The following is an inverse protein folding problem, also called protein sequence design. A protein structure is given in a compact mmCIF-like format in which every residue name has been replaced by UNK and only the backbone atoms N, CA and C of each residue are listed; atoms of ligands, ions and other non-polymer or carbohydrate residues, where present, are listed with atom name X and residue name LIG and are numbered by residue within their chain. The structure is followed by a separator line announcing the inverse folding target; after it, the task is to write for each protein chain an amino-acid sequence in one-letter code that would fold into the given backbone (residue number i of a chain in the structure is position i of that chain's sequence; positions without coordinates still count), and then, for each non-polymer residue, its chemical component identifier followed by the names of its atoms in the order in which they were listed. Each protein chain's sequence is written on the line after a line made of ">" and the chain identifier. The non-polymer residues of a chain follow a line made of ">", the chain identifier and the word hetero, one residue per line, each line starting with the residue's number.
data_IF_879822149513
#
_entry.id   IF_879822149513
#
_cell.length_a   1.000
_cell.length_b   1.000
_cell.length_c   1.000
_cell.angle_alpha   90.00
_cell.angle_beta   90.00
_cell.angle_gamma   90.00
#
_symmetry.space_group_name_H-M   'P 1'
#
loop_
_entity.id
_entity.type
_entity.pdbx_description
1 polymer ?
#
# COMPACT_ATOMS: atom_id res chain seq x y z
N UNK A 1 -5.31 23.23 9.16
CA UNK A 1 -6.87 22.76 8.04
C UNK A 1 -7.34 21.28 8.33
N UNK A 2 -8.30 20.88 8.90
CA UNK A 2 -8.35 19.99 9.48
C UNK A 2 -9.24 18.82 8.31
N UNK A 3 -9.03 17.90 7.77
CA UNK A 3 -9.08 16.80 6.77
C UNK A 3 -9.84 15.31 7.40
N UNK A 4 -10.81 15.09 6.92
CA UNK A 4 -11.54 13.79 7.23
C UNK A 4 -11.64 13.24 5.85
N UNK A 5 -10.33 11.79 6.13
CA UNK A 5 -10.16 10.94 5.48
C UNK A 5 -10.88 9.90 5.59
N UNK A 6 -11.31 9.23 4.55
CA UNK A 6 -12.64 7.87 4.34
C UNK A 6 -11.63 6.97 3.53
N UNK A 7 -11.08 5.60 3.91
CA UNK A 7 -10.71 4.32 2.95
C UNK A 7 -11.88 3.32 2.78
N UNK A 8 -11.73 2.93 1.91
CA UNK A 8 -12.49 1.76 1.55
C UNK A 8 -12.45 1.36 0.47
N UNK A 9 -11.26 0.90 -0.37
CA UNK A 9 -10.52 0.50 -1.30
C UNK A 9 -10.43 -1.18 -1.66
N UNK A 10 -10.38 -1.82 -0.51
CA UNK A 10 -10.33 -3.18 -0.21
C UNK A 10 -11.24 -4.05 0.67
N UNK A 11 -10.58 -4.07 2.02
CA UNK A 11 -10.73 -4.68 3.04
C UNK A 11 -11.07 -4.14 4.62
N UNK A 12 -10.11 -2.62 4.42
CA UNK A 12 -10.21 -1.41 5.98
C UNK A 12 -11.14 -0.89 5.30
N UNK A 13 -12.15 -0.90 6.57
CA UNK A 13 -13.03 0.23 6.09
C UNK A 13 -12.56 1.15 7.25
N UNK A 14 -12.01 2.68 6.80
CA UNK A 14 -11.49 3.50 8.20
C UNK A 14 -11.64 4.50 7.74
N UNK A 15 -11.36 5.35 8.78
CA UNK A 15 -11.66 6.83 9.12
C UNK A 15 -10.66 7.12 9.79
N UNK A 16 -10.09 9.05 9.33
CA UNK A 16 -9.00 9.61 10.11
C UNK A 16 -9.66 10.99 9.55
N UNK A 17 -8.70 11.99 11.02
CA UNK A 17 -9.13 13.16 10.64
C UNK A 17 -7.43 13.56 11.50
N UNK A 18 -7.17 14.31 10.28
CA UNK A 18 -5.48 14.74 9.88
C UNK A 18 -5.62 16.45 9.78
N UNK A 19 -4.90 16.85 10.81
CA UNK A 19 -4.40 18.49 10.63
C UNK A 19 -3.19 18.70 9.68
N UNK A 20 -3.58 19.31 8.79
CA UNK A 20 -2.58 19.90 7.97
C UNK A 20 -1.79 19.29 7.18
N UNK A 21 -2.16 17.63 7.31
CA UNK A 21 -1.47 16.76 5.74
C UNK A 21 -0.59 15.94 6.86
N UNK A 22 -0.29 16.62 8.18
CA UNK A 22 1.23 16.11 8.96
C UNK A 22 1.30 15.60 10.12
N UNK A 23 -0.25 15.72 10.80
CA UNK A 23 -0.65 15.32 12.37
C UNK A 23 -1.66 14.73 12.39
N UNK A 24 -1.78 13.27 13.05
CA UNK A 24 -2.88 12.88 13.15
C UNK A 24 -3.58 13.09 14.19
N UNK A 25 -4.66 13.32 14.33
CA UNK A 25 -5.92 13.42 15.56
C UNK A 25 -6.59 12.28 15.21
N UNK A 26 -6.99 11.43 14.71
CA UNK A 26 -7.88 10.26 14.77
C UNK A 26 -7.26 9.46 13.92
N UNK A 27 -7.47 8.59 14.21
CA UNK A 27 -7.54 7.44 13.30
C UNK A 27 -8.44 5.80 13.57
N UNK A 28 -9.02 5.37 12.76
CA UNK A 28 -10.13 4.16 12.80
C UNK A 28 -10.07 3.23 11.97
N UNK A 29 -9.71 2.39 11.93
CA UNK A 29 -10.10 1.31 10.87
C UNK A 29 -10.87 0.08 11.72
N UNK A 30 -11.54 -0.61 11.12
CA UNK A 30 -12.40 -1.94 11.43
C UNK A 30 -11.85 -2.54 9.93
N UNK A 31 -11.13 -3.77 10.13
CA UNK A 31 -10.93 -4.47 9.16
C UNK A 31 -11.36 -5.89 9.13
N UNK A 32 -11.66 -6.10 8.06
CA UNK A 32 -12.29 -7.60 7.84
C UNK A 32 -11.48 -8.99 7.24
N UNK A 33 -9.91 -8.68 7.87
CA UNK A 33 -9.56 -9.92 7.69
C UNK A 33 -9.86 -11.03 7.73
N UNK A 34 -10.07 -11.65 8.83
CA UNK A 34 -10.88 -12.61 10.30
C UNK A 34 -12.03 -13.31 8.84
N UNK A 35 -12.69 -12.38 8.31
CA UNK A 35 -13.74 -12.86 7.72
C UNK A 35 -13.09 -13.58 6.28
N UNK A 36 -12.46 -12.67 6.09
CA UNK A 36 -11.45 -13.18 4.75
C UNK A 36 -11.07 -14.18 4.73
N UNK A 37 -10.03 -14.65 5.87
CA UNK A 37 -9.15 -15.54 6.17
C UNK A 37 -9.93 -16.65 5.90
N UNK A 38 -11.32 -17.09 5.95
CA UNK A 38 -12.02 -18.15 5.38
C UNK A 38 -11.71 -18.79 4.35
N UNK A 39 -12.11 -17.95 3.18
CA UNK A 39 -11.47 -18.09 1.68
C UNK A 39 -10.58 -17.60 0.92
N UNK A 40 -9.11 -17.62 2.15
CA UNK A 40 -7.92 -17.32 1.90
C UNK A 40 -7.46 -16.01 1.10
N UNK A 41 -8.19 -15.21 1.24
CA UNK A 41 -8.23 -13.92 0.12
C UNK A 41 -9.53 -13.10 0.44
N UNK A 42 -9.32 -12.00 0.06
CA UNK A 42 -10.84 -10.85 -0.48
C UNK A 42 -11.60 -11.26 -1.35
N UNK A 43 -12.97 -11.49 -0.88
CA UNK A 43 -14.19 -11.63 -1.13
C UNK A 43 -14.95 -10.21 -1.95
N UNK A 44 -14.58 -9.57 -3.30
CA UNK A 44 -15.31 -8.64 -3.15
C UNK A 44 -16.65 -8.01 -2.51
N UNK A 45 -17.32 -9.07 -3.01
CA UNK A 45 -19.36 -8.99 -2.53
C UNK A 45 -19.33 -8.65 -0.81
N UNK A 46 -18.53 -9.61 -0.36
CA UNK A 46 -17.91 -9.24 1.76
C UNK A 46 -17.77 -8.43 1.58
N UNK A 47 -16.76 -7.93 1.37
CA UNK A 47 -15.58 -6.62 1.44
C UNK A 47 -16.81 -5.25 1.40
N UNK A 48 -17.63 -4.91 -0.14
CA UNK A 48 -18.54 -4.10 -0.45
C UNK A 48 -19.65 -4.20 1.01
N UNK A 49 -20.37 -5.06 1.49
CA UNK A 49 -21.22 -5.31 2.60
C UNK A 49 -20.48 -4.69 3.79
N UNK A 50 -19.26 -5.14 3.86
CA UNK A 50 -18.99 -4.97 5.61
C UNK A 50 -18.47 -3.46 5.84
N UNK A 51 -17.80 -2.67 4.47
CA UNK A 51 -17.69 -1.16 4.74
C UNK A 51 -19.07 -0.83 4.62
N UNK A 52 -20.21 -1.16 4.00
CA UNK A 52 -21.73 -0.17 4.50
C UNK A 52 -22.19 -0.49 5.55
N UNK A 53 -21.64 -2.02 6.27
CA UNK A 53 -22.18 -1.97 7.85
C UNK A 53 -21.49 -0.86 8.42
N UNK A 54 -19.95 -0.76 8.28
CA UNK A 54 -18.88 -0.05 9.47
C UNK A 54 -19.10 1.33 9.05
N UNK A 55 -18.69 1.95 8.01
CA UNK A 55 -18.77 2.86 7.40
C UNK A 55 -19.06 4.43 8.24
N UNK A 56 -20.19 3.81 8.96
CA UNK A 56 -20.95 5.49 9.59
C UNK A 56 -19.90 5.03 10.88
N UNK A 57 -20.38 3.98 11.75
CA UNK A 57 -19.85 4.01 13.35
C UNK A 57 -18.32 4.32 12.94
N UNK A 58 -17.57 3.50 11.90
CA UNK A 58 -16.19 4.26 11.74
C UNK A 58 -15.50 5.89 11.55
N UNK A 59 -16.80 6.72 10.68
CA UNK A 59 -16.25 7.82 10.65
C UNK A 59 -16.50 8.88 12.16
N UNK A 60 -18.31 8.18 12.76
CA UNK A 60 -18.61 8.93 13.89
C UNK A 60 -17.34 8.63 15.04
N UNK A 61 -16.77 7.55 15.25
CA UNK A 61 -15.86 7.15 15.99
C UNK A 61 -14.53 8.00 15.89
N UNK A 62 -14.22 8.58 14.77
CA UNK A 62 -12.99 9.08 14.28
C UNK A 62 -13.52 10.72 14.41
N UNK A 63 -14.30 10.95 14.49
CA UNK A 63 -14.58 12.64 14.29
C UNK A 63 -14.83 12.38 16.21
N UNK A 64 -14.89 11.57 17.11
CA UNK A 64 -15.19 11.62 18.48
C UNK A 64 -14.01 11.78 19.25
N UNK A 65 -13.19 10.41 18.33
CA UNK A 65 -11.89 10.24 18.64
C UNK A 65 -10.82 12.12 18.48
N UNK A 66 -11.23 12.88 17.76
CA UNK A 66 -10.77 13.56 17.10
C UNK A 66 -10.94 14.96 17.95
N UNK A 67 -12.05 14.97 19.06
CA UNK A 67 -12.90 15.80 19.63
C UNK A 67 -13.13 16.58 19.00
N UNK A 68 -13.71 16.60 17.69
CA UNK A 68 -14.22 17.83 16.47
C UNK A 68 -15.86 17.25 15.76
N UNK A 69 -16.57 18.13 15.88
CA UNK A 69 -17.99 17.70 15.49
C UNK A 69 -17.61 18.33 13.58
N UNK A 70 -18.54 18.29 12.44
CA UNK A 70 -18.40 18.50 11.22
C UNK A 70 -17.81 19.62 11.09
N UNK A 71 -18.47 20.47 11.76
CA UNK A 71 -17.77 22.22 11.76
C UNK A 71 -16.64 22.20 11.70
N UNK A 72 -15.96 21.43 12.02
CA UNK A 72 -14.39 21.82 12.49
C UNK A 72 -13.25 21.11 11.65
N UNK A 73 -14.45 20.54 10.15
CA UNK A 73 -13.62 20.34 9.07
C UNK A 73 -13.39 20.72 7.97
N UNK A 74 -12.35 21.32 7.06
CA UNK A 74 -12.40 21.93 6.27
C UNK A 74 -12.45 21.23 4.62
N UNK A 75 -12.21 19.88 4.42
CA UNK A 75 -12.74 19.18 3.37
C UNK A 75 -13.35 17.61 3.92
N UNK A 76 -13.69 16.77 3.34
CA UNK A 76 -13.78 14.89 3.39
C UNK A 76 -12.53 14.45 1.94
N UNK A 77 -12.13 14.12 2.54
CA UNK A 77 -11.24 13.52 1.00
C UNK A 77 -11.57 11.96 1.28
N UNK A 78 -11.98 11.21 0.46
CA UNK A 78 -12.38 9.86 -0.09
C UNK A 78 -11.73 8.91 -1.00
N UNK A 79 -11.16 8.12 -0.75
CA UNK A 79 -10.45 6.86 -1.61
C UNK A 79 -11.58 6.72 -2.84
N UNK A 80 -11.15 7.13 -4.18
CA UNK A 80 -11.99 7.25 -5.72
C UNK A 80 -11.08 6.10 -6.43
N UNK A 81 -10.10 6.15 -6.39
CA UNK A 81 -9.25 5.11 -7.45
C UNK A 81 -7.86 4.59 -6.90
N UNK A 82 -7.24 3.34 -7.21
CA UNK A 82 -7.89 2.61 -7.65
C UNK A 82 -8.52 1.32 -6.51
N UNK A 83 -8.74 0.32 -6.98
CA UNK A 83 -9.94 -0.37 -5.58
C UNK A 83 -10.96 -1.09 -6.39
N UNK A 84 -11.25 -2.42 -5.22
CA UNK A 84 -12.30 -3.11 -5.66
C UNK A 84 -13.72 -2.49 -5.66
N UNK A 85 -14.13 -2.01 -6.78
CA UNK A 85 -15.10 -0.98 -6.82
C UNK A 85 -16.99 -1.34 -6.32
N UNK A 86 -17.36 -2.31 -5.96
CA UNK A 86 -18.50 -2.52 -5.13
C UNK A 86 -18.00 -1.73 -3.54
N UNK A 87 -16.33 -1.70 -3.30
CA UNK A 87 -15.74 -1.29 -2.08
C UNK A 87 -15.39 0.47 -2.07
N UNK A 88 -15.27 0.90 -3.24
CA UNK A 88 -15.05 2.09 -3.41
C UNK A 88 -16.42 2.79 -3.41
N UNK A 89 -17.09 2.36 -4.02
CA UNK A 89 -18.33 3.00 -4.19
C UNK A 89 -19.09 2.91 -2.68
N UNK A 90 -19.06 2.24 -1.34
CA UNK A 90 -19.41 2.44 -0.36
C UNK A 90 -18.78 3.89 0.19
N UNK A 91 -17.60 3.83 -0.01
CA UNK A 91 -16.57 5.17 0.45
C UNK A 91 -17.45 6.27 0.02
N UNK A 92 -17.10 6.20 -1.25
CA UNK A 92 -17.56 7.73 -2.26
C UNK A 92 -18.89 8.09 -2.35
N UNK A 93 -20.22 7.16 -2.22
CA UNK A 93 -21.32 7.56 -1.81
C UNK A 93 -21.32 8.00 -0.84
N UNK A 94 -20.82 7.56 0.48
CA UNK A 94 -20.66 7.80 1.73
C UNK A 94 -20.53 9.52 1.66
N UNK A 95 -19.12 9.34 1.74
CA UNK A 95 -18.76 10.95 1.18
C UNK A 95 -19.40 11.74 0.75
N UNK A 96 -20.02 11.57 -0.53
CA UNK A 96 -20.79 12.79 -1.09
C UNK A 96 -21.88 12.60 -0.69
N UNK A 97 -22.64 11.70 0.19
CA UNK A 97 -23.74 12.44 0.77
C UNK A 97 -23.35 13.34 2.21
N UNK A 98 -22.25 13.02 3.27
CA UNK A 98 -21.41 13.62 3.95
C UNK A 98 -21.42 14.98 3.47
N UNK A 99 -21.00 15.38 2.40
CA UNK A 99 -20.77 16.69 1.58
C UNK A 99 -21.67 17.24 1.43
N UNK A 100 -22.74 16.53 0.61
CA UNK A 100 -23.50 17.52 0.55
C UNK A 100 -24.68 17.87 1.01
N UNK A 101 -24.90 16.92 2.60
CA UNK A 101 -25.80 17.48 3.92
C UNK A 101 -25.11 18.44 4.31
N UNK A 102 -23.62 18.58 4.71
CA UNK A 102 -22.84 19.37 5.70
C UNK A 102 -22.08 20.78 4.64
N UNK A 103 -22.20 20.79 3.48
CA UNK A 103 -21.52 21.65 2.33
C UNK A 103 -20.32 21.67 2.60
N UNK A 104 -19.67 20.66 2.99
CA UNK A 104 -17.97 20.56 3.42
C UNK A 104 -17.26 20.09 1.52
N UNK A 105 -16.66 20.57 1.60
CA UNK A 105 -16.03 20.25 0.16
C UNK A 105 -15.69 18.90 0.11
N UNK A 106 -15.33 18.18 -0.75
CA UNK A 106 -15.55 16.53 -1.35
C UNK A 106 -13.99 16.79 -2.08
N UNK A 107 -13.50 15.96 -1.64
CA UNK A 107 -11.56 16.16 -2.84
C UNK A 107 -11.48 14.56 -2.56
N UNK A 108 -11.82 13.82 -3.99
CA UNK A 108 -11.51 12.42 -4.20
C UNK A 108 -9.76 11.94 -4.91
N UNK A 109 -9.59 10.86 -3.82
CA UNK A 109 -7.84 10.58 -3.51
C UNK A 109 -7.73 9.50 -4.25
N UNK A 110 -6.09 9.46 -4.98
CA UNK A 110 -5.68 8.50 -5.01
C UNK A 110 -4.97 7.12 -4.48
N UNK A 111 -5.48 6.68 -4.01
CA UNK A 111 -4.89 5.36 -3.46
C UNK A 111 -3.61 5.31 -3.09
N UNK A 112 -3.19 4.86 -4.07
CA UNK A 112 -1.42 4.75 -3.91
C UNK A 112 -0.86 6.40 -3.69
N UNK A 113 -1.33 7.54 -3.99
CA UNK A 113 -0.96 8.35 -3.87
C UNK A 113 -1.21 8.84 -2.18
N UNK A 114 -1.95 8.50 -1.26
CA UNK A 114 -2.28 8.18 0.19
C UNK A 114 -1.45 7.26 0.82
N UNK A 115 -1.02 5.93 0.20
CA UNK A 115 0.19 5.21 0.60
C UNK A 115 1.80 6.05 0.48
N UNK A 116 2.11 7.20 0.03
CA UNK A 116 3.16 7.93 -0.34
C UNK A 116 3.17 8.42 0.55
N UNK A 117 1.78 9.52 0.76
CA UNK A 117 1.42 10.20 2.04
C UNK A 117 1.58 10.03 3.42
N UNK A 118 1.34 8.54 3.53
CA UNK A 118 1.87 8.25 5.06
C UNK A 118 3.27 9.02 5.12
N UNK A 119 4.29 9.00 4.84
CA UNK A 119 5.52 9.31 5.16
C UNK A 119 5.51 10.70 5.29
N UNK A 120 4.85 11.44 5.11
CA UNK A 120 4.71 12.99 5.56
C UNK A 120 4.09 13.00 6.76
N UNK A 121 2.76 11.94 7.40
CA UNK A 121 2.78 11.64 8.85
C UNK A 121 4.19 10.98 9.57
N UNK A 122 4.93 10.77 9.10
CA UNK A 122 6.33 10.28 9.72
C UNK A 122 7.52 10.52 9.71
N UNK A 123 7.39 11.26 8.33
CA UNK A 123 8.41 12.13 8.86
C UNK A 123 8.19 13.83 8.28
N UNK A 124 7.80 14.44 9.17
CA UNK A 124 6.91 15.75 8.66
C UNK A 124 8.13 16.82 8.04
N UNK A 125 9.21 16.36 8.06
CA UNK A 125 10.26 17.25 7.41
C UNK A 125 10.32 16.84 6.19
N UNK A 126 9.68 15.73 5.68
CA UNK A 126 9.72 15.23 3.89
C UNK A 126 8.74 16.20 3.00
N UNK A 127 9.32 16.49 2.23
CA UNK A 127 9.43 17.39 1.35
C UNK A 127 9.78 16.55 -0.25
N UNK A 128 8.65 16.64 -1.36
CA UNK A 128 9.01 16.43 -2.40
C UNK A 128 10.48 17.53 -3.13
N UNK A 129 11.01 17.07 -4.57
CA UNK A 129 11.16 15.50 -4.66
C UNK A 129 11.83 14.40 -4.47
N UNK A 130 11.14 12.88 -4.27
CA UNK A 130 11.75 11.99 -4.09
C UNK A 130 11.84 10.95 -5.12
N UNK A 131 12.37 10.06 -4.85
CA UNK A 131 12.13 8.26 -5.35
C UNK A 131 11.08 7.50 -4.70
N UNK A 132 10.03 7.06 -5.26
CA UNK A 132 9.08 6.10 -3.63
C UNK A 132 8.90 4.71 -4.25
N UNK A 133 9.23 3.41 -3.82
CA UNK A 133 9.19 2.68 -4.39
C UNK A 133 7.76 2.25 -3.29
N UNK A 134 6.39 2.11 -4.65
CA UNK A 134 5.57 1.46 -3.85
C UNK A 134 5.39 0.35 -4.07
N UNK A 135 4.55 -0.67 -2.94
CA UNK A 135 4.94 -2.02 -2.95
C UNK A 135 4.07 -2.41 -1.83
N UNK A 136 2.75 -3.18 -2.76
CA UNK A 136 1.58 -3.00 -1.60
C UNK A 136 0.97 -4.75 -2.23
N UNK A 137 -0.16 -5.09 -1.84
CA UNK A 137 -0.91 -6.58 -1.81
C UNK A 137 -1.09 -6.24 -3.64
N UNK A 138 -1.38 -5.53 -4.12
CA UNK A 138 -2.22 -5.33 -5.55
C UNK A 138 -1.08 -4.26 -6.23
N UNK A 139 0.14 -3.51 -6.10
CA UNK A 139 0.99 -2.54 -6.79
C UNK A 139 2.45 -3.19 -6.85
N UNK A 140 2.87 -2.80 -7.27
CA UNK A 140 4.71 -2.44 -7.35
C UNK A 140 4.98 -1.56 -7.84
N UNK A 141 5.30 -0.47 -8.23
CA UNK A 141 5.65 0.80 -8.65
C UNK A 141 7.16 1.20 -7.93
N UNK A 142 7.47 2.36 -9.30
CA UNK A 142 8.60 3.29 -8.68
C UNK A 142 7.89 4.29 -9.26
N UNK A 143 8.05 5.82 -8.60
CA UNK A 143 7.33 6.41 -9.04
C UNK A 143 8.46 7.32 -8.51
N UNK A 144 8.67 8.27 -9.28
CA UNK A 144 8.89 9.79 -8.89
C UNK A 144 8.15 10.70 -8.56
N UNK A 145 8.09 11.05 -7.19
CA UNK A 145 7.19 12.28 -6.89
C UNK A 145 7.87 13.88 -7.05
N UNK A 146 7.49 14.55 -7.64
CA UNK A 146 7.90 15.78 -8.24
C UNK A 146 7.76 16.75 -7.48
N UNK A 147 6.08 16.42 -7.05
CA UNK A 147 5.30 17.89 -5.88
C UNK A 147 4.21 16.87 -4.88
N UNK A 148 3.21 17.45 -4.07
CA UNK A 148 2.82 16.55 -3.50
C UNK A 148 1.26 16.30 -4.64
N UNK A 149 1.27 16.55 -5.67
CA UNK A 149 0.22 15.85 -6.44
C UNK A 149 0.53 16.00 -8.00
N UNK A 150 1.59 15.82 -7.98
CA UNK A 150 2.65 15.53 -9.19
C UNK A 150 3.51 14.21 -8.90
N UNK A 151 2.92 13.26 -9.83
CA UNK A 151 3.67 11.73 -9.88
C UNK A 151 4.17 11.39 -11.89
N UNK A 152 5.34 10.54 -11.59
CA UNK A 152 5.63 9.45 -12.73
C UNK A 152 5.81 8.43 -12.20
N UNK A 153 5.36 7.29 -13.07
CA UNK A 153 5.69 6.06 -13.20
C UNK A 153 7.03 5.79 -14.10
N UNK A 154 7.63 5.53 -13.57
CA UNK A 154 9.16 4.91 -14.05
C UNK A 154 9.44 3.39 -14.26
N UNK A 155 8.64 2.72 -13.18
CA UNK A 155 8.93 1.41 -13.44
C UNK A 155 7.59 0.26 -12.82
N UNK A 156 6.78 -0.26 -13.14
CA UNK A 156 6.15 -1.05 -12.56
C UNK A 156 6.52 -2.97 -12.62
N UNK A 157 5.29 -3.26 -12.05
CA UNK A 157 5.53 -4.72 -12.35
C UNK A 157 4.36 -4.98 -13.77
N UNK A 158 4.81 -5.91 -14.04
CA UNK A 158 4.31 -6.58 -15.70
C UNK A 158 3.46 -7.59 -15.50
N UNK A 159 3.64 -8.07 -14.54
CA UNK A 159 2.41 -9.34 -14.04
C UNK A 159 2.15 -9.13 -12.43
N UNK A 160 2.70 -10.37 -11.68
CA UNK A 160 1.82 -10.26 -9.74
C UNK A 160 2.46 -8.85 -9.31
N UNK A 161 2.08 -8.14 -8.30
CA UNK A 161 2.78 -7.60 -7.43
C UNK A 161 3.32 -8.37 -6.40
N UNK A 162 4.63 -7.83 -5.76
CA UNK A 162 5.04 -8.31 -4.79
C UNK A 162 4.27 -9.06 -3.60
N UNK A 163 3.34 -8.22 -3.32
CA UNK A 163 2.36 -8.23 -1.46
C UNK A 163 1.76 -9.78 -2.49
N UNK A 164 1.26 -9.80 -3.66
CA UNK A 164 0.12 -10.96 -3.88
C UNK A 164 1.18 -12.07 -4.38
N UNK A 165 2.46 -12.11 -4.85
CA UNK A 165 3.60 -12.40 -4.93
C UNK A 165 3.85 -13.68 -3.63
N UNK A 166 3.59 -12.66 -2.30
CA UNK A 166 4.48 -12.97 -1.06
C UNK A 166 2.89 -13.76 -0.73
N UNK A 167 1.58 -13.30 -0.57
CA UNK A 167 0.36 -14.47 -0.46
C UNK A 167 0.31 -15.57 -1.03
N UNK A 168 0.63 -15.61 -2.47
CA UNK A 168 0.60 -16.51 -3.36
C UNK A 168 1.61 -17.87 -2.39
N UNK A 169 3.07 -17.17 -2.35
CA UNK A 169 3.78 -18.15 -2.00
C UNK A 169 3.48 -18.61 -0.08
N UNK A 170 3.16 -18.28 0.25
CA UNK A 170 2.70 -18.14 1.63
C UNK A 170 1.80 -19.25 1.74
N UNK A 171 0.42 -19.30 1.09
CA UNK A 171 -0.75 -19.98 0.70
C UNK A 171 -0.02 -21.14 0.44
N UNK A 172 0.85 -21.29 -0.90
CA UNK A 172 1.63 -22.91 -1.04
C UNK A 172 2.39 -23.70 -0.08
N UNK A 173 3.23 -22.76 0.90
CA UNK A 173 3.31 -23.18 2.00
C UNK A 173 2.31 -23.81 2.76
N UNK A 174 1.05 -23.82 2.67
CA UNK A 174 -0.11 -24.10 3.59
C UNK A 174 -0.50 -23.02 5.15
N UNK A 175 0.31 -22.09 4.77
CA UNK A 175 0.20 -20.38 5.55
C UNK A 175 -1.07 -20.06 5.56
N UNK A 176 -1.75 -19.05 7.09
CA UNK A 176 -2.82 -18.35 6.83
C UNK A 176 -2.65 -17.18 5.85
N UNK A 177 -3.53 -16.37 5.36
CA UNK A 177 -4.21 -15.02 5.27
C UNK A 177 -3.94 -14.11 5.80
N UNK A 178 -3.40 -12.84 5.83
CA UNK A 178 -2.58 -12.26 4.91
C UNK A 178 -1.17 -12.81 5.04
N UNK A 179 -0.94 -13.74 4.04
CA UNK A 179 -0.25 -14.49 3.80
C UNK A 179 1.46 -14.01 4.09
N UNK A 180 1.57 -12.77 3.70
CA UNK A 180 3.06 -11.45 3.40
C UNK A 180 3.51 -11.73 5.10
N UNK A 181 2.87 -11.48 5.69
CA UNK A 181 3.28 -11.13 7.29
C UNK A 181 3.75 -12.64 7.68
N UNK A 182 3.42 -14.23 7.20
CA UNK A 182 3.62 -14.88 8.26
C UNK A 182 4.62 -15.56 7.22
N UNK A 183 4.89 -15.51 6.57
CA UNK A 183 5.90 -15.64 5.44
C UNK A 183 7.26 -14.71 6.03
N UNK A 184 7.18 -13.49 6.37
CA UNK A 184 8.05 -12.77 6.81
C UNK A 184 8.87 -13.41 8.03
N UNK A 185 7.39 -13.82 9.23
CA UNK A 185 8.14 -14.38 10.62
C UNK A 185 8.76 -15.90 10.56
N UNK A 186 8.23 -16.59 8.95
CA UNK A 186 8.74 -17.92 8.91
C UNK A 186 10.24 -17.67 8.58
N UNK A 187 10.36 -16.25 7.61
CA UNK A 187 11.69 -16.15 7.06
C UNK A 187 13.03 -15.89 8.21
N UNK A 188 12.89 -15.51 8.94
CA UNK A 188 13.48 -15.26 10.18
C UNK A 188 14.56 -16.53 10.57
N UNK A 189 14.07 -17.14 10.55
CA UNK A 189 14.46 -18.74 11.33
C UNK A 189 15.60 -19.95 10.21
N UNK A 190 15.29 -19.22 8.41
CA UNK A 190 15.57 -19.92 7.69
C UNK A 190 16.76 -19.29 6.98
N UNK A 191 17.54 -20.18 6.61
CA UNK A 191 19.06 -19.96 5.57
C UNK A 191 18.14 -19.17 4.09
N UNK A 192 18.68 -18.22 3.63
CA UNK A 192 18.33 -17.58 2.38
C UNK A 192 18.46 -18.11 1.17
N UNK A 193 19.62 -18.69 1.76
CA UNK A 193 20.81 -19.51 0.68
C UNK A 193 20.36 -21.14 -0.14
N UNK A 194 19.16 -21.68 0.89
CA UNK A 194 19.04 -22.84 1.13
C UNK A 194 18.46 -23.34 -0.51
N UNK A 195 17.41 -22.41 -1.10
CA UNK A 195 16.93 -22.62 -2.41
C UNK A 195 17.53 -21.90 -3.38
N UNK A 196 17.62 -22.17 -4.45
CA UNK A 196 17.76 -21.21 -5.66
C UNK A 196 16.59 -20.83 -6.60
N UNK A 197 16.44 -20.07 -6.45
CA UNK A 197 15.49 -18.89 -6.82
C UNK A 197 15.72 -18.21 -8.18
N UNK A 198 15.01 -17.88 -8.67
CA UNK A 198 14.89 -17.08 -9.79
C UNK A 198 14.79 -15.77 -9.80
N UNK A 199 15.84 -14.28 -10.04
CA UNK A 199 15.90 -13.57 -9.71
C UNK A 199 15.51 -12.66 -11.24
N UNK A 200 13.92 -12.49 -11.46
CA UNK A 200 13.86 -11.88 -12.76
C UNK A 200 14.25 -10.88 -13.28
N UNK A 201 14.74 -10.19 -14.54
CA UNK A 201 14.47 -8.97 -14.95
C UNK A 201 13.72 -9.08 -16.38
N UNK A 202 13.18 -7.45 -16.32
CA UNK A 202 11.94 -7.09 -17.44
C UNK A 202 13.20 -6.77 -18.66
N UNK A 203 13.16 -7.26 -19.70
CA UNK A 203 14.16 -6.78 -20.59
C UNK A 203 13.68 -5.38 -21.45
N UNK A 204 14.26 -4.61 -21.86
CA UNK A 204 14.06 -3.33 -22.62
C UNK A 204 13.40 -2.20 -21.25
N UNK A 205 12.74 -3.20 -20.29
CA UNK A 205 12.43 -2.30 -18.59
C UNK A 205 13.06 -1.99 -17.62
N UNK A 206 14.84 -1.57 -17.72
CA UNK A 206 15.19 -2.13 -16.17
C UNK A 206 14.76 -2.05 -14.88
N UNK A 207 13.92 -0.81 -14.93
CA UNK A 207 12.96 -0.79 -13.58
C UNK A 207 11.70 -1.31 -13.59
N UNK A 208 11.51 -2.53 -14.64
CA UNK A 208 9.83 -2.79 -14.13
C UNK A 208 10.15 -4.40 -13.43
N UNK A 209 9.60 -4.92 -12.54
CA UNK A 209 9.33 -5.92 -11.95
C UNK A 209 8.38 -7.12 -12.61
N UNK A 210 8.54 -8.06 -12.08
CA UNK A 210 7.96 -9.70 -12.57
C UNK A 210 8.35 -10.78 -11.24
N UNK A 211 7.00 -11.20 -10.96
CA UNK A 211 7.28 -11.93 -9.68
C UNK A 211 6.24 -13.09 -9.93
N UNK A 212 5.80 -13.59 -10.80
CA UNK A 212 4.69 -14.50 -10.91
C UNK A 212 5.68 -15.45 -11.40
N UNK A 213 6.86 -15.88 -12.40
CA UNK A 213 8.11 -16.85 -12.43
C UNK A 213 8.47 -16.92 -10.71
N UNK A 214 8.99 -16.41 -9.96
CA UNK A 214 9.11 -16.87 -8.85
C UNK A 214 7.85 -17.39 -7.91
N UNK A 215 6.90 -17.16 -7.92
CA UNK A 215 5.51 -17.86 -6.90
C UNK A 215 5.80 -19.40 -7.88
N UNK A 216 5.75 -19.52 -9.26
CA UNK A 216 5.72 -20.61 -10.03
C UNK A 216 6.93 -21.87 -9.66
N UNK A 217 8.19 -21.30 -9.49
CA UNK A 217 9.42 -21.84 -8.66
C UNK A 217 9.01 -22.36 -7.19
N UNK A 218 8.65 -21.76 -6.67
CA UNK A 218 7.94 -22.07 -5.28
C UNK A 218 7.37 -23.29 -5.63
N UNK A 219 5.75 -23.11 -6.18
CA UNK A 219 4.91 -24.09 -6.26
C UNK A 219 5.82 -25.64 -6.73
N UNK A 220 6.18 -25.29 -8.05
CA UNK A 220 7.17 -26.51 -8.65
C UNK A 220 8.23 -27.25 -7.59
N UNK A 221 8.82 -26.36 -6.24
CA UNK A 221 9.86 -27.06 -5.54
C UNK A 221 8.85 -27.98 -4.86
N UNK A 222 8.03 -27.24 -4.08
CA UNK A 222 6.84 -27.86 -3.26
C UNK A 222 6.54 -29.56 -3.92
N UNK A 223 5.85 -29.23 -5.30
CA UNK A 223 5.05 -30.25 -5.43
C UNK A 223 6.39 -31.66 -6.08
N UNK A 224 7.58 -30.69 -6.19
CA UNK A 224 8.42 -31.95 -6.73
C UNK A 224 8.94 -33.08 -5.39
N UNK A 225 9.30 -31.92 -4.24
CA UNK A 225 9.58 -32.47 -2.90
C UNK A 225 8.66 -33.64 -2.18
N UNK A 226 7.23 -33.28 -2.26
CA UNK A 226 6.45 -34.08 -2.18
C UNK A 226 6.07 -35.77 -3.09
N UNK A 227 6.63 -35.19 -4.36
CA UNK A 227 6.22 -36.45 -4.93
C UNK A 227 7.09 -37.39 -4.30
N UNK A 228 8.44 -37.00 -4.47
CA UNK A 228 10.24 -37.52 -3.99
C UNK A 228 9.76 -38.17 -2.57
N UNK A 229 8.56 -37.96 -1.91
CA UNK A 229 8.57 -38.11 -0.53
C UNK A 229 9.76 -37.19 0.84
N UNK A 230 10.73 -36.12 -0.23
CA UNK A 230 10.81 -35.20 0.82
C UNK A 230 10.03 -34.04 1.16
N UNK A 231 10.59 -33.59 2.71
CA UNK A 231 9.81 -32.66 3.42
C UNK A 231 11.16 -31.61 3.45
N UNK A 232 10.72 -30.56 2.53
CA UNK A 232 11.39 -29.09 2.85
C UNK A 232 11.34 -28.67 3.82
N UNK A 233 12.21 -28.01 4.55
CA UNK A 233 12.06 -26.89 5.58
C UNK A 233 11.64 -25.47 5.42
N UNK A 234 10.36 -25.55 5.86
CA UNK A 234 9.58 -24.43 5.48
C UNK A 234 10.24 -22.69 5.50
N UNK A 235 10.94 -22.42 6.39
CA UNK A 235 11.69 -21.28 7.15
C UNK A 235 12.64 -20.78 6.24
N UNK A 236 13.17 -21.92 5.36
CA UNK A 236 14.57 -22.00 4.35
C UNK A 236 13.90 -21.65 2.74
N UNK A 237 12.39 -22.19 2.73
CA UNK A 237 12.17 -21.77 1.60
C UNK A 237 11.37 -20.52 2.05
N UNK A 238 10.91 -19.77 2.94
CA UNK A 238 10.44 -18.22 3.31
C UNK A 238 12.00 -17.64 2.83
N UNK A 239 12.50 -17.84 3.28
CA UNK A 239 13.81 -17.26 3.73
C UNK A 239 14.71 -16.95 2.52
N UNK A 240 14.70 -17.95 1.37
CA UNK A 240 15.15 -17.81 0.24
C UNK A 240 13.92 -17.33 -0.69
N UNK A 241 12.57 -17.15 -0.36
CA UNK A 241 11.95 -16.25 -1.54
C UNK A 241 11.75 -14.98 -1.25
N UNK A 242 11.76 -14.54 0.18
CA UNK A 242 11.99 -13.31 0.32
C UNK A 242 12.90 -12.67 -0.18
N UNK A 243 13.92 -13.21 0.24
CA UNK A 243 15.54 -12.85 -0.46
C UNK A 243 15.41 -12.43 -1.84
N UNK A 244 14.60 -13.62 -2.23
CA UNK A 244 14.39 -13.25 -4.07
C UNK A 244 13.56 -12.36 -4.59
N UNK A 245 12.41 -11.84 -3.50
CA UNK A 245 11.87 -10.81 -4.29
C UNK A 245 12.33 -9.52 -3.65
N UNK A 246 13.09 -9.56 -2.72
CA UNK A 246 13.80 -8.01 -1.58
C UNK A 246 14.77 -7.57 -2.48
N UNK A 247 15.63 -8.92 -3.28
CA UNK A 247 16.67 -8.61 -4.29
C UNK A 247 16.48 -7.93 -5.10
N UNK A 248 15.06 -8.11 -5.90
CA UNK A 248 14.64 -7.71 -7.29
C UNK A 248 14.39 -6.05 -6.91
N UNK A 249 13.53 -6.33 -6.11
CA UNK A 249 12.67 -4.77 -5.67
C UNK A 249 14.35 -3.75 -5.23
N UNK A 250 14.92 -4.07 -4.26
CA UNK A 250 16.59 -3.69 -4.21
C UNK A 250 17.16 -3.28 -5.52
N UNK A 251 17.50 -3.80 -6.04
CA UNK A 251 18.46 -3.57 -7.36
C UNK A 251 17.45 -2.60 -8.13
N UNK A 252 16.59 -3.12 -8.81
CA UNK A 252 15.47 -1.75 -9.61
C UNK A 252 15.79 -0.83 -8.58
N UNK A 253 15.28 -0.70 -7.66
CA UNK A 253 15.42 0.91 -7.27
C UNK A 253 16.43 1.46 -7.13
N UNK A 254 17.70 0.69 -6.27
CA UNK A 254 18.39 1.15 -6.36
C UNK A 254 19.49 2.29 -7.94
N UNK A 255 19.36 1.03 -9.07
CA UNK A 255 19.73 1.29 -10.22
C UNK A 255 18.97 2.68 -10.45
N UNK A 256 17.43 3.04 -10.32
CA UNK A 256 17.13 4.08 -10.48
C UNK A 256 16.98 5.55 -9.86
N UNK A 257 17.84 5.27 -8.73
CA UNK A 257 17.49 6.15 -7.60
C UNK A 257 19.45 6.71 -7.85
N UNK A 258 20.31 5.82 -8.94
CA UNK A 258 21.29 6.27 -9.38
C UNK A 258 21.32 7.04 -10.71
N UNK A 259 20.34 6.51 -11.71
CA UNK A 259 20.11 7.23 -13.16
C UNK A 259 19.33 8.22 -12.86
N UNK A 260 18.67 8.38 -12.17
CA UNK A 260 17.55 10.06 -11.34
C UNK A 260 18.33 10.99 -10.84
N UNK A 261 19.51 10.60 -9.87
CA UNK A 261 20.32 10.87 -9.13
C UNK A 261 19.27 11.60 -8.19
N UNK A 262 18.25 10.61 -7.47
CA UNK A 262 17.76 10.94 -6.36
C UNK A 262 18.28 10.95 -5.07
N UNK A 263 18.14 12.20 -4.22
CA UNK A 263 18.94 11.96 -3.22
C UNK A 263 17.86 11.46 -1.75
N UNK A 264 16.26 11.07 -2.23
CA UNK A 264 16.01 10.63 -1.20
C UNK A 264 14.96 9.73 -1.56
N UNK A 265 15.38 8.49 -0.87
CA UNK A 265 14.30 7.48 -1.15
C UNK A 265 13.49 6.33 -0.42
N UNK A 266 12.31 6.87 -0.89
CA UNK A 266 10.92 6.48 0.04
C UNK A 266 10.40 5.12 -0.26
N UNK A 267 10.00 4.72 0.60
CA UNK A 267 9.03 3.45 0.48
C UNK A 267 7.72 3.50 1.10
N UNK A 268 6.79 3.13 0.44
CA UNK A 268 5.50 2.98 0.77
C UNK A 268 4.43 1.32 0.22
N UNK A 269 2.88 1.47 1.02
CA UNK A 269 2.26 0.42 1.34
C UNK A 269 2.79 -0.40 1.80
N UNK A 270 1.77 -1.95 1.79
CA UNK A 270 1.73 -2.55 3.19
C UNK A 270 3.13 -3.53 2.88
N UNK A 271 3.82 -4.11 2.25
CA UNK A 271 5.30 -4.89 1.54
C UNK A 271 6.54 -3.86 2.17
N UNK A 272 6.34 -2.64 2.32
CA UNK A 272 7.21 -1.94 2.70
C UNK A 272 7.67 -2.13 4.74
N UNK A 273 6.19 -2.57 4.71
CA UNK A 273 6.79 -2.98 6.68
C UNK A 273 8.02 -4.58 6.33
N UNK A 274 8.16 -4.71 5.49
CA UNK A 274 9.11 -6.05 5.26
C UNK A 274 10.16 -5.75 6.10
N UNK A 275 10.75 -6.68 6.70
CA UNK A 275 11.78 -5.98 7.57
C UNK A 275 13.16 -6.33 6.71
N UNK A 276 13.55 -7.44 5.96
CA UNK A 276 14.69 -7.69 4.76
C UNK A 276 14.61 -6.59 4.08
N UNK A 277 13.25 -6.05 3.58
CA UNK A 277 13.27 -5.20 2.70
C UNK A 277 14.25 -3.49 3.27
N UNK A 278 13.49 -3.70 4.27
CA UNK A 278 14.18 -2.28 5.20
C UNK A 278 15.32 -1.88 5.27
N UNK A 279 15.86 -3.44 6.38
CA UNK A 279 17.38 -3.06 6.23
C UNK A 279 18.11 -3.12 5.01
N UNK A 280 17.91 -4.08 3.97
CA UNK A 280 18.41 -3.62 2.63
C UNK A 280 18.85 -2.60 2.32
N UNK A 281 17.20 -1.75 2.04
CA UNK A 281 17.26 -0.52 1.28
C UNK A 281 18.24 0.82 2.26
N UNK A 282 18.02 0.77 3.74
CA UNK A 282 18.81 1.39 4.71
C UNK A 282 20.25 1.31 4.99
N UNK A 283 20.57 0.06 4.23
CA UNK A 283 21.63 -0.04 4.42
C UNK A 283 22.78 0.27 2.99
N UNK A 284 22.14 -0.12 1.90
CA UNK A 284 22.32 0.86 0.45
C UNK A 284 21.95 2.52 0.57
N UNK A 285 21.16 3.33 1.11
CA UNK A 285 20.82 4.65 1.70
C UNK A 285 22.54 5.05 2.19
N UNK A 286 22.93 4.41 2.95
CA UNK A 286 23.52 4.64 3.99
C UNK A 286 24.84 4.72 3.26
N UNK A 287 25.59 3.75 2.85
CA UNK A 287 26.59 3.60 1.69
C UNK A 287 26.38 4.59 1.12
N UNK A 288 25.52 5.07 -0.16
CA UNK A 288 25.69 6.15 -0.97
C UNK A 288 25.05 7.23 -0.62
N UNK A 289 25.04 7.61 0.57
CA UNK A 289 24.83 9.11 1.20
C UNK A 289 23.15 9.68 1.08
N UNK A 290 22.85 9.00 0.84
CA UNK A 290 21.11 9.32 0.90
C UNK A 290 19.91 8.89 1.68
N UNK A 291 19.20 9.75 1.55
CA UNK A 291 18.51 10.03 2.99
C UNK A 291 16.77 8.73 2.30
N UNK A 292 16.54 7.83 3.58
CA UNK A 292 15.82 6.81 3.33
C UNK A 292 14.42 7.28 4.18
N UNK A 293 13.60 7.17 3.98
CA UNK A 293 11.92 7.44 4.62
C UNK A 293 11.54 5.80 4.54
N UNK A 294 10.75 5.78 5.39
CA UNK A 294 9.44 4.54 5.34
C UNK A 294 8.28 5.03 6.61
N UNK A 295 7.06 4.94 6.50
CA UNK A 295 5.98 5.17 7.25
C UNK A 295 6.27 4.25 8.58
N UNK A 296 5.54 4.98 10.06
CA UNK A 296 5.71 3.90 10.67
C UNK A 296 4.67 2.59 10.09
N UNK A 297 4.97 1.39 11.19
CA UNK A 297 4.56 0.37 10.58
C UNK A 297 3.18 0.04 10.35
N UNK A 298 2.14 0.80 11.69
CA UNK A 298 1.03 1.26 11.38
C UNK A 298 0.08 1.80 10.47
N UNK A 299 0.82 2.45 9.84
CA UNK A 299 0.70 3.09 8.74
C UNK A 299 1.05 2.61 7.19
N UNK A 300 1.85 1.75 7.00
CA UNK A 300 2.21 0.80 5.81
C UNK A 300 0.76 0.58 5.35
N UNK A 301 -0.02 -0.21 6.23
CA UNK A 301 -1.27 -0.67 5.20
C UNK A 301 -2.56 -0.11 4.91
N UNK A 302 -4.00 -0.44 4.74
CA UNK A 302 -4.65 0.56 4.32
C UNK A 302 -5.01 1.34 5.52
N UNK A 303 -5.23 3.10 5.79
CA UNK A 303 -5.78 3.34 6.87
C UNK A 303 -6.21 4.52 6.05
N UNK A 304 -7.03 5.39 6.48
CA UNK A 304 -7.92 6.73 6.22
C UNK A 304 -6.79 8.15 6.88
N UNK A 305 -5.79 7.43 7.34
CA UNK A 305 -4.51 8.77 7.70
C UNK A 305 -3.65 9.45 6.70
N UNK A 306 -3.76 7.95 5.56
CA UNK A 306 -3.08 8.82 4.79
C UNK A 306 -3.86 9.08 3.44
N UNK A 307 -5.00 8.80 3.56
CA UNK A 307 -6.48 9.29 2.64
C UNK A 307 -6.19 10.93 2.91
N UNK A 308 -6.36 11.12 4.03
CA UNK A 308 -6.90 12.72 4.73
C UNK A 308 -5.58 13.64 4.77
N UNK A 309 -4.26 12.47 4.67
CA UNK A 309 -2.61 13.58 3.90
C UNK A 309 -2.50 13.80 2.92
N UNK A 310 -3.16 12.64 1.70
CA UNK A 310 -3.36 13.26 0.15
C UNK A 310 -3.85 14.33 0.11
N UNK A 311 -5.66 14.02 0.72
CA UNK A 311 -6.53 14.95 0.39
C UNK A 311 -6.26 16.21 1.07
N UNK A 312 -5.42 16.49 2.02
CA UNK A 312 -5.37 17.96 2.42
C UNK A 312 -4.22 18.53 1.32
N UNK A 313 -3.56 17.71 0.71
CA UNK A 313 -2.23 18.39 -0.61
C UNK A 313 -3.19 18.66 -1.87
N UNK A 314 -4.46 18.00 -2.39
CA UNK A 314 -4.93 17.76 -3.28
C UNK A 314 -6.14 18.67 -3.17
N UNK A 315 -7.00 18.81 -1.73
CA UNK A 315 -7.46 20.24 -1.11
C UNK A 315 -6.60 21.42 -1.37
N UNK A 316 -5.40 21.72 -1.09
CA UNK A 316 -4.41 23.21 -1.26
C UNK A 316 -4.19 23.04 -2.35
N UNK A 317 -4.39 22.27 -3.62
CA UNK A 317 -3.97 22.59 -4.90
C UNK A 317 -5.38 22.74 -5.77
N UNK A 318 -6.52 23.03 -4.98
CA UNK A 318 -8.15 22.97 -5.58
C UNK A 318 -8.51 21.69 -6.04
N UNK A 319 -8.23 20.74 -5.99
CA UNK A 319 -8.43 19.58 -6.46
C UNK A 319 -9.74 18.84 -5.89
N UNK A 320 -11.10 19.62 -5.92
CA UNK A 320 -12.33 18.83 -5.68
C UNK A 320 -12.98 18.37 -6.78
N UNK A 321 -14.00 17.86 -6.20
CA UNK A 321 -15.19 17.30 -6.52
C UNK A 321 -16.89 17.51 -6.25
N UNK A 322 -17.31 17.48 -7.49
CA UNK A 322 -18.88 17.65 -7.09
C UNK A 322 -19.74 16.58 -7.21
N UNK A 323 -20.94 16.33 -7.73
CA UNK A 323 -21.64 14.89 -6.98
C UNK A 323 -21.67 14.06 -8.07
N UNK A 324 -21.28 14.44 -9.03
CA UNK A 324 -20.40 13.78 -10.46
C UNK A 324 -19.89 12.69 -10.55
N UNK A 325 -18.65 12.59 -8.90
CA UNK A 325 -18.17 11.94 -8.83
C UNK A 325 -18.27 10.93 -8.96
N UNK A 326 -17.49 9.56 -9.56
CA UNK A 326 -18.04 8.18 -9.44
C UNK A 326 -16.29 6.98 -9.13
N UNK A 327 -16.65 6.49 -8.62
CA UNK A 327 -15.54 5.42 -8.30
C UNK A 327 -14.86 4.68 -9.47
N UNK A 328 -13.25 4.84 -9.75
CA UNK A 328 -12.59 4.02 -10.67
C UNK A 328 -12.06 3.04 -10.16
N UNK A 329 -12.34 1.48 -10.63
CA UNK A 329 -11.43 0.62 -9.95
C UNK A 329 -10.07 0.27 -10.59
N UNK A 330 -9.95 0.78 -11.78
CA UNK A 330 -8.58 1.30 -12.40
C UNK A 330 -7.92 2.99 -12.82
N UNK A 331 -7.12 3.45 -12.15
CA UNK A 331 -6.47 4.30 -12.33
C UNK A 331 -5.19 4.73 -12.33
N UNK A 332 -4.31 4.99 -13.58
CA UNK A 332 -2.76 5.72 -13.51
C UNK A 332 -3.22 6.88 -12.18
N UNK A 333 -1.52 6.27 -11.78
CA UNK A 333 -1.36 7.76 -10.40
C UNK A 333 -1.24 8.51 -11.27
N UNK A 334 -0.60 8.69 -12.45
CA UNK A 334 -0.28 10.24 -12.86
C UNK A 334 -2.24 10.73 -13.18
N UNK A 335 -2.87 10.35 -13.23
CA UNK A 335 -4.15 11.31 -13.95
C UNK A 335 -4.37 12.07 -13.24
N UNK A 336 -5.47 12.88 -12.80
CA UNK A 336 -6.18 13.88 -12.35
C UNK A 336 -7.57 13.59 -12.43
N UNK A 337 -8.18 13.23 -11.50
CA UNK A 337 -9.99 12.86 -11.08
C UNK A 337 -10.67 13.59 -12.06
#
# INVERSE_FOLDING_TARGET
>A
MRILGIESSCDETAAAVVEDGRRILSSVVASQVEEHRLYGGVVPEIASRRHSEAIVGVVERALEDAGIGLGGLSAIAVTAAPGLIGALLVGVNFAKGLSFSSGIPLVPVHHLRSHIAANYLTSTELEPPFLCLVVSGGHTHLVRVKGYTEFEVIGCTRDDAAGEAFDKAARAMGMPYPGGVFLDRAAQGGDPKAFALPRPSVDGAPYDFSFSGLKTSVINLIHNAKQKGLTLRTEDLAASFRAAVVDCLARNTIGAMRETNSKKLVIAGGVSANSLLRSRLSGECAENGWSFYRPELSLCGDNAAMVASQGYYEFLAGNTAGMALNARASMPIENCF
#
